data_IF_775913185778
#
_entry.id   IF_775913185778
#
_cell.length_a   1.000
_cell.length_b   1.000
_cell.length_c   1.000
_cell.angle_alpha   90.00
_cell.angle_beta   90.00
_cell.angle_gamma   90.00
#
_symmetry.space_group_name_H-M   'P 1'
#
loop_
_entity.id
_entity.type
_entity.pdbx_description
1 polymer ?
#
# COMPACT_ATOMS: atom_id res chain seq x y z
N UNK A 1 -11.05 18.62 -20.99
CA UNK A 1 -11.69 17.20 -20.77
C UNK A 1 -12.58 16.66 -19.60
N UNK A 2 -13.50 16.19 -19.81
CA UNK A 2 -13.79 15.16 -18.56
C UNK A 2 -13.42 13.99 -18.25
N UNK A 3 -12.94 14.74 -16.31
CA UNK A 3 -12.47 13.75 -15.54
C UNK A 3 -12.99 12.46 -15.63
N UNK A 4 -12.46 11.44 -16.30
CA UNK A 4 -12.80 9.75 -16.25
C UNK A 4 -12.35 9.12 -15.18
N UNK A 5 -12.76 8.35 -14.42
CA UNK A 5 -12.15 7.18 -13.29
C UNK A 5 -11.72 5.93 -14.65
N UNK A 6 -10.70 5.75 -14.44
CA UNK A 6 -10.31 4.35 -15.36
C UNK A 6 -10.13 3.32 -14.44
N UNK A 7 -10.74 2.08 -14.69
CA UNK A 7 -10.34 1.12 -13.53
C UNK A 7 -9.47 0.04 -14.32
N UNK A 8 -8.84 -0.96 -13.52
CA UNK A 8 -7.46 -1.93 -14.20
C UNK A 8 -6.81 -1.87 -13.00
N UNK A 9 -5.52 -1.99 -13.42
CA UNK A 9 -4.35 -2.73 -12.36
C UNK A 9 -3.32 -1.37 -12.91
N UNK A 10 -3.23 -0.51 -11.73
CA UNK A 10 -2.08 0.27 -11.04
C UNK A 10 -1.30 0.11 -9.73
N UNK A 11 -0.65 1.20 -10.08
CA UNK A 11 0.61 1.72 -8.93
C UNK A 11 0.53 3.09 -8.76
N UNK A 12 0.19 3.32 -7.44
CA UNK A 12 -0.06 4.68 -6.77
C UNK A 12 1.44 4.94 -6.47
N UNK A 13 2.05 6.21 -7.08
CA UNK A 13 3.22 6.73 -6.33
C UNK A 13 2.91 7.67 -5.54
N UNK A 14 3.23 8.15 -4.35
CA UNK A 14 3.39 9.25 -3.79
C UNK A 14 4.97 9.75 -3.43
N UNK A 15 5.39 10.89 -4.12
CA UNK A 15 7.13 10.96 -3.68
C UNK A 15 6.91 12.72 -3.37
N UNK A 16 7.73 12.94 -2.80
CA UNK A 16 8.47 14.86 -2.31
C UNK A 16 9.97 14.43 -3.78
N UNK A 17 9.70 16.29 -4.01
CA UNK A 17 11.20 16.49 -4.68
C UNK A 17 11.28 17.94 -4.50
N UNK A 18 12.77 17.72 -4.46
CA UNK A 18 13.12 19.04 -4.18
C UNK A 18 14.73 19.25 -5.40
N UNK A 19 14.04 20.11 -6.49
CA UNK A 19 14.82 20.24 -7.68
C UNK A 19 16.34 21.23 -7.35
N UNK A 20 15.79 22.23 -6.82
CA UNK A 20 17.11 22.90 -6.53
C UNK A 20 17.88 22.47 -6.00
N UNK A 21 17.77 21.52 -4.72
CA UNK A 21 18.71 20.44 -3.93
C UNK A 21 19.54 19.07 -4.94
N UNK A 22 18.64 18.95 -5.89
CA UNK A 22 18.93 17.82 -6.90
C UNK A 22 18.52 16.50 -6.03
N UNK A 23 17.35 16.55 -5.15
CA UNK A 23 16.91 15.58 -4.09
C UNK A 23 15.42 15.53 -4.15
N UNK A 24 15.25 14.20 -3.81
CA UNK A 24 13.68 13.68 -3.81
C UNK A 24 13.03 12.54 -3.17
N UNK A 25 12.18 12.23 -2.50
CA UNK A 25 12.26 10.96 -1.66
C UNK A 25 10.54 10.25 -2.24
N UNK A 26 10.94 8.93 -2.63
CA UNK A 26 9.53 8.13 -2.77
C UNK A 26 9.25 7.94 -1.18
N UNK A 27 7.82 8.13 -0.89
CA UNK A 27 7.54 8.01 0.43
C UNK A 27 6.84 6.83 -0.02
N UNK A 28 5.47 6.61 -0.05
CA UNK A 28 5.00 5.27 -0.86
C UNK A 28 4.33 4.70 -1.98
N UNK A 29 5.14 3.40 -2.18
CA UNK A 29 4.01 3.09 -3.60
C UNK A 29 3.07 2.19 -3.01
N UNK A 30 1.90 1.84 -3.38
CA UNK A 30 0.66 1.27 -3.33
C UNK A 30 -0.20 0.57 -4.67
N UNK A 31 -0.45 -0.28 -4.45
CA UNK A 31 -1.75 -0.79 -5.18
C UNK A 31 -2.85 -0.12 -5.63
N UNK A 32 -3.32 -0.10 -7.08
CA UNK A 32 -4.57 0.47 -7.18
C UNK A 32 -5.24 -0.22 -8.04
N UNK A 33 -6.68 0.10 -7.89
CA UNK A 33 -7.92 -0.68 -9.06
C UNK A 33 -7.95 0.56 -10.10
N UNK A 34 -7.44 1.69 -9.63
CA UNK A 34 -8.29 2.69 -10.95
C UNK A 34 -7.53 3.97 -10.28
N UNK A 35 -7.47 4.57 -11.60
CA UNK A 35 -6.79 5.80 -11.58
C UNK A 35 -7.92 7.05 -12.07
N UNK A 36 -7.48 8.09 -11.92
CA UNK A 36 -8.49 9.37 -12.74
C UNK A 36 -7.17 10.32 -13.17
N UNK A 37 -7.28 9.83 -14.85
CA UNK A 37 -5.93 11.01 -15.71
C UNK A 37 -6.16 12.44 -15.35
N UNK A 38 -4.97 12.80 -15.09
CA UNK A 38 -5.25 13.99 -14.51
C UNK A 38 -4.41 15.13 -16.28
N UNK A 39 -5.38 16.05 -15.90
CA UNK A 39 -5.02 17.10 -16.85
C UNK A 39 -4.16 18.33 -16.79
N UNK A 40 -3.84 18.45 -15.61
CA UNK A 40 -2.03 18.91 -15.46
C UNK A 40 -1.54 18.62 -16.13
N UNK A 41 -0.51 19.73 -16.42
CA UNK A 41 0.91 19.81 -17.39
C UNK A 41 2.12 19.01 -16.00
N UNK A 42 2.66 18.33 -17.01
CA UNK A 42 3.84 17.47 -16.86
C UNK A 42 5.08 18.19 -16.71
N UNK A 43 6.10 17.85 -15.53
CA UNK A 43 7.29 18.42 -15.70
C UNK A 43 8.43 17.42 -16.20
N UNK A 44 8.93 17.93 -17.40
CA UNK A 44 9.44 16.71 -18.34
C UNK A 44 10.79 16.67 -17.42
N UNK A 45 11.49 17.36 -16.58
CA UNK A 45 12.56 17.33 -16.43
C UNK A 45 12.45 16.05 -14.79
N UNK A 46 11.29 15.99 -14.31
CA UNK A 46 11.22 14.64 -13.47
C UNK A 46 10.07 13.38 -13.95
N UNK A 47 10.86 12.38 -13.41
CA UNK A 47 10.06 11.37 -14.15
C UNK A 47 9.84 9.76 -13.26
N UNK A 48 8.83 9.42 -13.55
CA UNK A 48 8.50 7.94 -12.77
C UNK A 48 9.13 6.59 -13.94
N UNK A 49 10.28 6.17 -13.41
CA UNK A 49 10.71 4.96 -14.41
C UNK A 49 10.79 3.64 -13.72
N UNK A 50 9.97 2.82 -14.21
CA UNK A 50 9.55 1.28 -13.75
C UNK A 50 10.69 0.41 -14.11
N UNK A 51 11.06 -0.76 -13.41
CA UNK A 51 12.18 -1.59 -13.90
C UNK A 51 11.54 -2.95 -13.56
N UNK A 52 11.86 -4.07 -14.02
CA UNK A 52 11.51 -5.40 -14.21
C UNK A 52 12.69 -6.09 -13.08
N UNK A 53 12.45 -7.34 -12.66
CA UNK A 53 13.72 -8.14 -11.84
C UNK A 53 14.97 -8.03 -11.85
N UNK A 54 15.24 -8.00 -13.55
CA UNK A 54 16.78 -8.21 -14.32
C UNK A 54 16.84 -6.40 -14.26
N UNK A 55 16.54 -5.17 -13.83
CA UNK A 55 16.99 -3.70 -13.80
C UNK A 55 16.81 -3.36 -15.41
N UNK A 56 15.48 -4.11 -16.00
CA UNK A 56 15.44 -3.22 -17.70
C UNK A 56 13.87 -2.73 -17.46
N UNK A 57 13.95 -1.23 -17.93
CA UNK A 57 12.67 -0.44 -17.68
C UNK A 57 11.86 -0.85 -18.65
N UNK A 58 10.67 -0.94 -18.17
CA UNK A 58 9.88 -2.03 -18.62
C UNK A 58 8.23 -0.58 -18.53
N UNK A 59 8.29 0.68 -17.90
CA UNK A 59 7.99 1.76 -18.07
C UNK A 59 8.68 3.23 -17.66
N UNK A 60 8.13 4.36 -18.17
CA UNK A 60 8.79 5.84 -18.33
C UNK A 60 7.62 6.94 -18.99
N UNK A 61 7.38 7.51 -17.23
CA UNK A 61 6.44 8.66 -17.36
C UNK A 61 7.06 9.82 -16.57
N UNK A 62 6.72 10.81 -17.51
CA UNK A 62 7.03 12.15 -16.69
C UNK A 62 5.66 12.59 -16.00
N UNK A 63 5.63 13.18 -14.47
CA UNK A 63 4.79 13.26 -13.73
C UNK A 63 4.72 14.75 -13.69
N UNK A 64 3.32 15.26 -12.98
CA UNK A 64 3.21 16.61 -12.31
C UNK A 64 3.38 16.53 -11.36
N UNK A 65 4.23 17.82 -11.07
CA UNK A 65 5.14 18.33 -10.05
C UNK A 65 4.11 19.50 -9.02
N UNK A 66 3.48 19.14 -7.66
CA UNK A 66 2.21 19.90 -7.60
C UNK A 66 3.08 20.69 -6.36
N UNK A 67 3.66 21.90 -6.88
CA UNK A 67 4.58 22.76 -6.48
C UNK A 67 3.78 23.50 -4.85
N UNK A 68 4.52 23.66 -3.76
CA UNK A 68 4.26 24.21 -2.50
C UNK A 68 3.55 25.68 -2.81
N UNK A 69 4.30 26.17 -3.99
CA UNK A 69 3.62 27.46 -3.77
C UNK A 69 4.15 27.97 -5.31
N UNK A 70 3.03 28.78 -5.71
CA UNK A 70 2.99 29.50 -7.37
C UNK A 70 3.56 30.98 -7.25
N UNK A 71 4.73 31.79 -6.16
CA UNK A 71 4.80 32.81 -6.05
C UNK A 71 5.95 32.94 -7.16
N UNK A 72 5.58 33.93 -8.16
CA UNK A 72 6.27 34.11 -9.14
C UNK A 72 7.47 34.41 -9.04
N UNK A 73 7.44 35.38 -8.31
CA UNK A 73 9.21 35.82 -7.36
C UNK A 73 9.54 35.44 -6.41
N UNK A 74 9.39 33.89 -6.46
CA UNK A 74 10.00 33.34 -5.22
C UNK A 74 9.93 31.33 -5.40
N UNK A 75 10.39 31.22 -6.73
CA UNK A 75 9.74 29.55 -7.02
C UNK A 75 9.98 28.68 -6.39
N UNK A 76 9.67 27.96 -5.69
CA UNK A 76 9.81 26.79 -5.36
C UNK A 76 9.82 25.75 -5.88
N UNK A 77 10.78 24.90 -6.23
CA UNK A 77 10.93 23.95 -6.56
C UNK A 77 10.66 22.47 -6.14
N UNK A 78 10.25 22.73 -4.80
CA UNK A 78 9.34 21.87 -3.78
C UNK A 78 8.39 21.22 -4.46
N UNK A 79 8.47 20.23 -4.52
CA UNK A 79 7.14 19.56 -5.08
C UNK A 79 6.36 18.07 -4.55
N UNK A 80 5.07 18.06 -4.48
CA UNK A 80 4.78 16.63 -4.64
C UNK A 80 4.23 16.19 -5.70
N UNK A 81 4.49 14.48 -5.54
CA UNK A 81 4.39 14.03 -6.67
C UNK A 81 3.18 13.09 -6.68
N UNK A 82 1.90 13.21 -6.95
CA UNK A 82 0.74 12.19 -6.70
C UNK A 82 1.09 11.10 -7.83
N UNK A 83 1.26 10.13 -8.67
CA UNK A 83 1.08 10.02 -10.07
C UNK A 83 0.85 8.50 -9.59
N UNK A 84 -0.30 7.90 -10.56
CA UNK A 84 -0.90 6.39 -11.11
C UNK A 84 0.12 5.92 -12.20
N UNK A 85 0.50 4.38 -12.02
CA UNK A 85 1.52 4.03 -13.07
C UNK A 85 0.76 2.95 -13.82
N UNK A 86 0.40 2.29 -14.98
CA UNK A 86 -0.13 1.16 -15.14
C UNK A 86 0.58 -0.07 -14.96
N UNK A 87 0.13 -0.99 -14.11
CA UNK A 87 1.02 -1.97 -13.11
C UNK A 87 1.24 -2.72 -14.99
N UNK A 88 2.50 -2.72 -14.96
CA UNK A 88 3.06 -3.93 -16.05
C UNK A 88 3.49 -4.79 -15.41
N UNK A 89 3.66 -6.26 -16.25
CA UNK A 89 4.00 -7.69 -15.85
C UNK A 89 5.53 -7.23 -15.85
N UNK A 90 6.07 -8.24 -14.31
CA UNK A 90 7.23 -7.99 -14.04
C UNK A 90 7.90 -6.99 -13.27
N UNK A 91 7.01 -5.76 -13.72
CA UNK A 91 7.63 -4.28 -12.69
C UNK A 91 8.31 -5.02 -10.77
N UNK A 92 8.92 -4.42 -10.43
CA UNK A 92 9.53 -4.93 -9.43
C UNK A 92 10.22 -3.56 -8.78
N UNK A 93 10.82 -2.79 -9.43
CA UNK A 93 10.96 -0.68 -8.94
C UNK A 93 10.09 -0.21 -9.40
N UNK A 94 10.41 1.02 -8.41
CA UNK A 94 10.38 2.53 -9.38
C UNK A 94 11.17 3.26 -8.87
N UNK A 95 12.01 3.99 -9.76
CA UNK A 95 12.77 5.08 -10.01
C UNK A 95 12.15 6.39 -9.99
N UNK A 96 12.47 7.46 -9.07
CA UNK A 96 12.27 9.02 -9.51
C UNK A 96 13.52 9.12 -10.02
N UNK A 97 13.49 9.89 -11.69
CA UNK A 97 14.29 10.56 -11.79
C UNK A 97 14.29 12.24 -11.99
N UNK A 98 15.43 12.79 -11.97
CA UNK A 98 15.52 14.31 -12.10
C UNK A 98 16.46 14.60 -12.79
N UNK A 99 16.09 15.29 -14.02
CA UNK A 99 16.88 15.28 -15.52
C UNK A 99 17.74 13.94 -15.63
N UNK A 100 16.86 12.70 -15.65
CA UNK A 100 18.15 11.54 -15.90
C UNK A 100 18.59 11.13 -14.52
N UNK A 101 18.89 11.65 -13.90
CA UNK A 101 19.63 11.34 -12.63
C UNK A 101 18.70 10.49 -11.60
N UNK A 102 19.01 9.36 -11.06
CA UNK A 102 18.01 8.75 -9.89
C UNK A 102 18.12 9.80 -8.72
N UNK A 103 17.14 10.20 -7.79
CA UNK A 103 17.16 10.54 -6.91
C UNK A 103 16.49 9.88 -5.67
N UNK A 104 15.87 8.86 -5.95
CA UNK A 104 14.76 7.64 -4.74
C UNK A 104 14.49 6.68 -5.87
N UNK A 105 14.42 5.84 -5.33
CA UNK A 105 14.29 4.29 -5.70
C UNK A 105 13.00 3.45 -4.68
N UNK A 106 12.22 3.04 -4.77
CA UNK A 106 11.61 2.01 -4.17
C UNK A 106 11.50 0.64 -4.83
N UNK A 107 11.91 -0.01 -3.99
CA UNK A 107 12.25 -1.57 -4.97
C UNK A 107 11.02 -2.54 -4.01
N UNK A 108 10.39 -3.35 -4.46
CA UNK A 108 9.26 -4.29 -4.16
C UNK A 108 10.21 -5.15 -3.52
N UNK A 109 9.55 -5.79 -2.28
CA UNK A 109 10.33 -6.75 -1.00
C UNK A 109 9.88 -8.10 -1.62
N UNK A 110 10.75 -9.17 -1.49
CA UNK A 110 10.60 -10.41 -1.85
C UNK A 110 9.16 -11.09 -0.63
N UNK A 111 7.97 -11.16 -1.47
CA UNK A 111 6.62 -11.83 -1.16
C UNK A 111 7.33 -12.73 0.19
N UNK A 112 7.40 -13.33 1.29
CA UNK A 112 7.39 -14.14 2.05
C UNK A 112 6.44 -15.62 1.28
N UNK A 113 6.86 -16.85 1.93
CA UNK A 113 6.08 -18.09 1.27
C UNK A 113 4.71 -18.01 2.11
N UNK A 114 3.23 -18.26 0.76
CA UNK A 114 2.03 -18.10 1.48
C UNK A 114 2.08 -18.99 2.47
N UNK A 115 1.39 -18.85 3.76
CA UNK A 115 0.70 -19.79 4.92
C UNK A 115 0.50 -21.08 3.88
N UNK A 116 0.26 -22.52 4.57
CA UNK A 116 -0.58 -23.19 3.69
C UNK A 116 -2.13 -23.10 4.22
N UNK A 117 -3.09 -23.08 3.46
CA UNK A 117 -4.31 -23.07 3.50
C UNK A 117 -4.79 -23.77 4.77
N UNK A 118 -5.29 -23.13 5.54
CA UNK A 118 -6.04 -23.75 7.01
C UNK A 118 -5.21 -23.72 8.03
N UNK A 119 -3.80 -22.48 8.15
CA UNK A 119 -2.95 -22.31 8.66
C UNK A 119 -3.16 -21.24 9.25
N UNK A 120 -4.57 -20.74 9.66
CA UNK A 120 -5.24 -19.61 10.17
C UNK A 120 -5.87 -19.83 11.58
N UNK A 121 -5.38 -19.93 12.60
CA UNK A 121 -6.05 -19.81 14.21
C UNK A 121 -6.20 -18.89 14.61
N UNK A 122 -6.98 -18.27 15.11
CA UNK A 122 -7.32 -17.46 15.34
C UNK A 122 -7.83 -17.39 16.90
N UNK A 123 -6.94 -17.80 17.74
CA UNK A 123 -6.85 -17.92 19.04
C UNK A 123 -7.08 -16.45 19.83
N UNK A 124 -8.47 -16.74 21.11
CA UNK A 124 -8.77 -16.10 21.39
C UNK A 124 -7.51 -15.38 22.61
N UNK A 125 -6.95 -14.42 23.02
CA UNK A 125 -5.90 -13.88 24.00
C UNK A 125 -6.69 -14.45 25.50
N UNK A 126 -5.50 -15.58 26.06
CA UNK A 126 -6.27 -16.06 27.11
C UNK A 126 -6.90 -15.45 28.38
N UNK A 127 -7.14 -16.16 29.16
CA UNK A 127 -8.16 -15.68 30.11
C UNK A 127 -7.83 -14.04 31.08
N UNK A 128 -8.02 -12.80 30.41
CA UNK A 128 -7.74 -11.65 31.66
C UNK A 128 -9.45 -11.75 31.66
N UNK A 129 -9.55 -11.67 32.86
CA UNK A 129 -11.09 -11.63 33.12
C UNK A 129 -12.46 -10.24 32.73
N UNK A 130 -13.24 -10.67 32.78
CA UNK A 130 -14.26 -9.17 32.59
C UNK A 130 -14.60 -8.69 31.53
N UNK A 131 -14.57 -7.89 30.17
CA UNK A 131 -15.46 -7.59 29.30
C UNK A 131 -14.57 -6.70 28.36
N UNK A 132 -13.23 -7.80 27.90
CA UNK A 132 -12.26 -7.66 26.68
C UNK A 132 -11.52 -8.87 26.41
N UNK A 133 -12.41 -9.20 25.47
CA UNK A 133 -11.20 -10.43 24.85
C UNK A 133 -10.59 -9.86 23.29
N UNK A 134 -9.27 -9.39 23.30
CA UNK A 134 -8.72 -9.31 22.46
C UNK A 134 -8.69 -10.80 21.20
N UNK A 135 -8.93 -10.85 19.94
CA UNK A 135 -8.66 -11.69 19.37
C UNK A 135 -7.59 -11.73 18.33
N UNK A 136 -6.60 -12.62 18.86
CA UNK A 136 -4.96 -12.06 18.31
C UNK A 136 -4.91 -13.59 17.03
N UNK A 137 -4.43 -12.70 16.35
CA UNK A 137 -3.58 -13.75 14.71
C UNK A 137 -2.72 -14.46 15.22
N UNK A 138 -2.54 -15.40 15.80
CA UNK A 138 -1.54 -16.42 16.25
C UNK A 138 -0.82 -17.17 15.42
N UNK A 139 -1.70 -17.57 14.36
CA UNK A 139 -0.78 -18.64 13.67
C UNK A 139 0.05 -17.62 11.81
N UNK A 140 0.41 -16.43 12.07
CA UNK A 140 0.72 -14.98 11.80
C UNK A 140 2.20 -15.17 12.56
N UNK A 141 1.89 -15.29 13.80
CA UNK A 141 3.32 -14.92 14.46
C UNK A 141 3.88 -15.77 14.35
N UNK A 142 5.29 -15.20 13.91
CA UNK A 142 6.74 -15.88 13.21
C UNK A 142 6.78 -15.02 12.24
N UNK A 143 6.10 -14.64 11.04
CA UNK A 143 6.13 -13.68 9.73
C UNK A 143 7.28 -12.41 10.53
N UNK A 144 8.59 -12.05 10.07
CA UNK A 144 9.63 -11.48 10.33
C UNK A 144 9.23 -10.52 9.24
N UNK A 145 9.30 -9.40 9.39
CA UNK A 145 9.60 -8.04 8.92
C UNK A 145 10.32 -8.17 7.69
N UNK A 146 9.86 -8.35 6.64
CA UNK A 146 10.36 -7.73 5.38
C UNK A 146 10.96 -6.61 4.43
N UNK A 147 11.47 -6.15 3.97
CA UNK A 147 11.48 -4.70 3.59
C UNK A 147 10.58 -4.82 1.85
N UNK A 148 10.36 -3.38 2.26
CA UNK A 148 9.27 -3.64 0.88
C UNK A 148 8.17 -4.29 0.88
N UNK A 149 7.79 -4.82 1.83
CA UNK A 149 6.31 -5.66 2.43
C UNK A 149 5.76 -5.58 3.34
N UNK A 150 4.44 -4.80 3.48
CA UNK A 150 3.43 -4.61 4.23
C UNK A 150 2.18 -5.14 4.47
N UNK A 151 1.88 -5.47 5.30
CA UNK A 151 0.12 -5.86 5.68
C UNK A 151 -1.09 -5.22 6.07
N UNK A 152 -1.93 -5.38 5.47
CA UNK A 152 -3.47 -5.00 6.30
C UNK A 152 -4.11 -6.41 6.84
N UNK A 153 -4.94 -6.04 7.82
CA UNK A 153 -5.96 -6.88 8.06
C UNK A 153 -7.39 -5.76 8.65
N UNK A 154 -8.11 -6.50 7.43
CA UNK A 154 -9.31 -5.92 7.53
C UNK A 154 -10.88 -7.45 8.26
N UNK A 155 -11.85 -6.95 8.58
CA UNK A 155 -12.95 -7.80 9.46
C UNK A 155 -13.87 -7.21 9.18
N UNK A 156 -14.35 -7.78 8.50
CA UNK A 156 -16.08 -7.68 7.93
C UNK A 156 -16.94 -8.36 9.19
N UNK A 157 -17.91 -7.90 10.20
CA UNK A 157 -18.65 -8.62 10.72
C UNK A 157 -20.13 -9.09 9.87
N UNK A 158 -20.40 -10.32 10.38
CA UNK A 158 -21.76 -10.69 10.28
C UNK A 158 -22.92 -9.77 10.03
N UNK A 159 -23.22 -9.15 11.23
CA UNK A 159 -23.88 -7.69 10.79
C UNK A 159 -23.94 -6.79 10.03
N UNK A 160 -22.58 -6.91 9.10
CA UNK A 160 -22.28 -5.74 8.30
C UNK A 160 -22.05 -6.49 7.03
N UNK A 161 -22.33 -5.79 5.70
CA UNK A 161 -21.42 -6.10 4.18
C UNK A 161 -20.75 -5.84 3.70
N UNK A 162 -19.82 -4.83 4.62
CA UNK A 162 -18.68 -4.10 4.35
C UNK A 162 -17.47 -4.45 5.22
N UNK A 163 -16.61 -4.55 4.37
CA UNK A 163 -15.25 -5.09 5.11
C UNK A 163 -14.58 -3.43 5.93
N UNK A 164 -14.15 -3.76 7.16
CA UNK A 164 -13.47 -2.64 8.11
C UNK A 164 -12.13 -2.90 7.86
N UNK A 165 -11.59 -1.54 7.88
CA UNK A 165 -10.08 -1.82 7.96
C UNK A 165 -9.58 -1.60 9.55
N UNK A 166 -8.85 -2.36 10.05
CA UNK A 166 -8.18 -2.85 11.33
C UNK A 166 -6.86 -2.34 11.52
N UNK A 167 -6.09 -2.55 10.63
CA UNK A 167 -4.63 -2.52 10.31
C UNK A 167 -4.27 -2.26 8.76
N UNK A 168 -2.92 -1.87 8.52
CA UNK A 168 -2.57 -0.61 7.18
C UNK A 168 -1.15 -0.63 7.54
N UNK A 169 -0.26 -0.81 6.92
CA UNK A 169 1.09 -1.19 6.62
C UNK A 169 1.41 -1.06 7.67
N UNK A 170 1.41 -2.81 8.46
CA UNK A 170 1.74 -2.84 8.90
C UNK A 170 3.42 -3.76 8.11
N UNK A 171 4.42 -3.95 9.22
CA UNK A 171 5.65 -5.13 8.78
C UNK A 171 5.37 -6.76 9.10
N UNK A 172 4.41 -6.57 10.06
CA UNK A 172 3.91 -8.04 10.12
C UNK A 172 2.50 -8.16 10.23
N UNK A 173 1.62 -8.73 10.48
CA UNK A 173 0.16 -8.75 10.72
C UNK A 173 -0.29 -9.05 11.83
N UNK A 174 0.28 -8.85 12.21
CA UNK A 174 0.16 -8.97 13.95
C UNK A 174 -0.62 -7.89 14.43
N UNK A 175 -2.24 -8.52 15.38
CA UNK A 175 -3.16 -6.95 15.50
C UNK A 175 -3.90 -8.22 16.62
N UNK A 176 -4.23 -7.20 17.68
CA UNK A 176 -5.51 -7.41 18.63
C UNK A 176 -6.62 -6.98 17.96
N UNK A 177 -7.40 -7.74 17.76
CA UNK A 177 -8.80 -7.47 17.27
C UNK A 177 -10.01 -7.39 18.71
N UNK A 178 -10.62 -5.81 19.02
CA UNK A 178 -11.21 -5.43 19.80
C UNK A 178 -12.67 -6.08 19.62
N UNK A 179 -13.21 -7.09 20.06
CA UNK A 179 -14.63 -7.36 19.58
C UNK A 179 -15.98 -6.47 19.82
N UNK A 180 -15.70 -5.59 20.58
CA UNK A 180 -16.65 -4.19 21.40
C UNK A 180 -17.08 -3.74 20.10
N UNK A 181 -15.91 -3.59 19.14
CA UNK A 181 -16.02 -2.99 17.85
C UNK A 181 -17.29 -3.46 17.18
N UNK A 182 -17.61 -4.67 17.44
CA UNK A 182 -18.26 -5.02 16.50
C UNK A 182 -20.04 -5.45 17.43
N UNK A 183 -20.24 -4.45 18.07
CA UNK A 183 -21.50 -4.96 18.99
C UNK A 183 -23.00 -5.26 17.97
N UNK A 184 -23.43 -6.39 18.64
CA UNK A 184 -24.54 -7.29 18.00
C UNK A 184 -24.05 -8.18 17.15
N UNK A 185 -23.00 -8.22 16.24
CA UNK A 185 -22.31 -9.22 15.77
C UNK A 185 -22.09 -10.62 16.37
N UNK A 186 -21.91 -11.87 15.65
CA UNK A 186 -22.13 -13.08 16.52
C UNK A 186 -20.62 -13.74 15.67
N UNK A 187 -20.58 -13.62 14.32
CA UNK A 187 -19.70 -14.00 14.08
C UNK A 187 -18.42 -12.81 12.96
N UNK A 188 -17.68 -12.99 12.41
CA UNK A 188 -16.76 -12.19 11.48
C UNK A 188 -15.95 -13.07 10.73
N UNK A 189 -15.66 -12.38 9.41
CA UNK A 189 -14.45 -12.99 8.83
C UNK A 189 -13.68 -11.74 8.55
N UNK A 190 -12.54 -12.18 9.09
CA UNK A 190 -11.30 -12.02 8.85
C UNK A 190 -10.45 -11.95 7.85
N UNK A 191 -9.78 -11.11 7.25
CA UNK A 191 -8.77 -11.55 6.02
C UNK A 191 -7.44 -10.51 6.44
N UNK A 192 -6.42 -11.00 5.85
CA UNK A 192 -4.94 -10.47 5.70
C UNK A 192 -4.92 -10.32 4.51
N UNK A 193 -4.40 -8.86 4.18
CA UNK A 193 -3.71 -8.32 2.55
C UNK A 193 -2.13 -8.34 2.98
N UNK A 194 -1.47 -8.86 2.05
CA UNK A 194 -0.25 -8.53 1.81
C UNK A 194 0.06 -7.52 0.98
N UNK A 195 0.34 -6.69 0.52
CA UNK A 195 1.33 -5.69 -0.16
C UNK A 195 3.02 -5.52 -0.50
N UNK A 196 3.62 -5.69 -1.64
CA UNK A 196 4.72 -5.27 -2.01
C UNK A 196 5.00 -3.83 -2.91
N UNK A 197 3.78 -3.38 -2.39
CA UNK A 197 3.50 -1.77 -3.09
C UNK A 197 2.89 -1.62 -4.41
N UNK A 198 3.39 -2.94 -5.33
CA UNK A 198 2.75 -3.51 -6.52
C UNK A 198 2.02 -4.48 -6.86
N UNK A 199 1.58 -5.29 -5.84
CA UNK A 199 0.46 -6.16 -5.87
C UNK A 199 0.13 -6.31 -4.50
N UNK A 200 -1.09 -6.73 -4.71
CA UNK A 200 -1.76 -7.31 -3.33
C UNK A 200 -2.27 -8.48 -3.50
N UNK A 201 -1.97 -9.30 -2.24
CA UNK A 201 -2.80 -10.54 -2.07
C UNK A 201 -3.61 -10.64 -1.00
N UNK A 202 -4.51 -11.58 -0.87
CA UNK A 202 -5.06 -12.05 0.34
C UNK A 202 -4.06 -13.36 0.77
N UNK A 203 -3.44 -13.28 1.30
CA UNK A 203 -2.82 -14.10 2.21
C UNK A 203 -3.31 -15.07 3.29
N UNK A 204 -4.43 -14.40 3.69
CA UNK A 204 -5.48 -15.39 5.18
C UNK A 204 -6.83 -14.67 5.35
N UNK A 205 -7.73 -15.84 5.19
CA UNK A 205 -8.84 -15.43 5.17
C UNK A 205 -9.68 -16.27 6.14
N UNK A 206 -10.09 -16.10 7.12
CA UNK A 206 -11.17 -17.04 8.49
C UNK A 206 -12.34 -16.43 8.74
N UNK A 207 -13.11 -17.22 9.06
CA UNK A 207 -14.47 -16.94 10.43
C UNK A 207 -14.38 -17.02 11.69
N UNK A 208 -13.94 -15.92 12.24
CA UNK A 208 -14.19 -15.97 13.86
C UNK A 208 -15.63 -15.89 14.53
N UNK A 209 -15.82 -16.47 15.40
CA UNK A 209 -17.06 -16.59 17.03
C UNK A 209 -16.17 -14.82 17.51
N UNK A 210 -17.33 -14.28 18.19
CA UNK A 210 -17.17 -13.19 18.53
C UNK A 210 -17.87 -13.05 19.69
N UNK A 211 -18.66 -14.05 20.62
CA UNK A 211 -19.19 -14.92 21.21
C UNK A 211 -18.54 -15.13 22.77
#
# INVERSE_FOLDING_TARGET
>A
MKTEIKTGSFVHVVATINKTAGDGKIMYVNPSISTVASDAATDDEVELVAYDANGQEVYRNPVVVRRSSAEPDRPNDVGLIQADLPRVAGMKSVSLQLKGKEVSRYEAGAAPPKPAAGAFGLELGGAAAASRRPLKINQLAGLQPVAGVTYSVQVRPDNKSTWDTIAVSRPTPEVDVDRNQFAGAKRAEVRVLRTSGFDEEIIAEDTVDLK
#
